data_IF_785862964212
#
_entry.id   IF_785862964212
#
_cell.length_a   1.000
_cell.length_b   1.000
_cell.length_c   1.000
_cell.angle_alpha   90.00
_cell.angle_beta   90.00
_cell.angle_gamma   90.00
#
_symmetry.space_group_name_H-M   'P 1'
#
loop_
_entity.id
_entity.type
_entity.pdbx_description
1 polymer ?
#
# COMPACT_ATOMS: atom_id res chain seq x y z
N UNK A 1 -2.71 -48.29 20.21
CA UNK A 1 -4.14 -47.47 19.98
C UNK A 1 -3.24 -45.93 20.24
N UNK A 2 -2.74 -45.78 21.07
CA UNK A 2 -2.21 -43.90 21.04
C UNK A 2 -1.80 -43.57 19.80
N UNK A 3 -0.80 -44.09 19.24
CA UNK A 3 0.25 -43.56 17.79
C UNK A 3 -0.96 -43.61 17.09
N UNK A 4 -2.01 -44.04 16.78
CA UNK A 4 -3.15 -44.00 15.70
C UNK A 4 -3.84 -42.86 15.81
N UNK A 5 -4.50 -42.83 17.03
CA UNK A 5 -5.05 -41.69 17.53
C UNK A 5 -4.07 -40.26 17.73
N UNK A 6 -2.98 -40.15 17.90
CA UNK A 6 -1.93 -39.36 17.30
C UNK A 6 -1.64 -39.26 15.88
N UNK A 7 -1.78 -40.05 14.93
CA UNK A 7 -1.61 -39.71 13.56
C UNK A 7 -3.39 -38.87 13.21
N UNK A 8 -4.17 -39.41 13.21
CA UNK A 8 -5.58 -38.98 13.03
C UNK A 8 -6.03 -37.40 13.72
N UNK A 9 -5.02 -37.05 15.10
CA UNK A 9 -5.24 -36.02 15.49
C UNK A 9 -4.34 -35.00 14.52
N UNK A 10 -3.28 -35.18 13.91
CA UNK A 10 -2.25 -34.67 12.74
C UNK A 10 -2.61 -34.64 11.82
N UNK A 11 -3.61 -35.07 11.15
CA UNK A 11 -4.40 -35.17 9.94
C UNK A 11 -5.93 -34.17 9.97
N UNK A 12 -6.13 -34.06 11.52
CA UNK A 12 -7.48 -32.97 11.88
C UNK A 12 -6.55 -31.49 11.77
N UNK A 13 -5.74 -31.30 12.66
CA UNK A 13 -5.04 -30.42 12.90
C UNK A 13 -4.38 -29.84 11.49
N UNK A 14 -3.63 -30.29 10.51
CA UNK A 14 -3.72 -30.10 9.45
C UNK A 14 -4.60 -29.79 8.04
N UNK A 15 -5.76 -30.52 8.91
CA UNK A 15 -7.15 -29.61 7.47
C UNK A 15 -7.50 -28.44 8.32
N UNK A 16 -7.41 -28.24 9.66
CA UNK A 16 -8.07 -26.95 9.98
C UNK A 16 -6.74 -26.10 10.15
N UNK A 17 -5.27 -26.14 9.50
CA UNK A 17 -4.88 -24.91 9.12
C UNK A 17 -5.27 -24.58 7.62
N UNK A 18 -5.53 -26.01 7.03
CA UNK A 18 -5.57 -25.20 5.64
C UNK A 18 -6.80 -25.09 5.17
N UNK A 19 -8.07 -25.23 5.95
CA UNK A 19 -8.86 -24.41 6.23
C UNK A 19 -8.98 -22.69 6.52
N UNK A 20 -8.11 -22.92 7.71
CA UNK A 20 -7.94 -21.49 7.76
C UNK A 20 -7.33 -20.01 6.58
N UNK A 21 -5.88 -21.11 5.99
CA UNK A 21 -5.38 -20.53 5.10
C UNK A 21 -6.74 -20.53 3.48
N UNK A 22 -7.33 -21.17 3.69
CA UNK A 22 -8.47 -21.43 2.41
C UNK A 22 -9.70 -19.79 2.43
N UNK A 23 -9.61 -19.65 4.07
CA UNK A 23 -10.72 -18.74 4.41
C UNK A 23 -10.18 -17.34 4.46
N UNK A 24 -8.71 -17.44 4.95
CA UNK A 24 -8.05 -15.93 4.38
C UNK A 24 -7.91 -15.33 3.17
N UNK A 25 -8.04 -16.54 2.55
CA UNK A 25 -7.19 -16.07 0.76
C UNK A 25 -8.69 -15.65 0.10
N UNK A 26 -9.77 -16.46 0.76
CA UNK A 26 -10.66 -16.18 0.06
C UNK A 26 -11.61 -14.65 0.32
N UNK A 27 -11.44 -14.51 1.46
CA UNK A 27 -11.60 -13.36 2.06
C UNK A 27 -11.12 -12.16 1.35
N UNK A 28 -9.77 -12.21 1.29
CA UNK A 28 -9.18 -11.14 0.71
C UNK A 28 -9.60 -11.47 -1.03
N UNK A 29 -9.71 -12.42 -1.61
CA UNK A 29 -10.35 -12.42 -2.74
C UNK A 29 -11.70 -11.37 -2.92
N UNK A 30 -12.59 -12.00 -2.44
CA UNK A 30 -13.69 -11.14 -2.06
C UNK A 30 -13.36 -9.72 -1.75
N UNK A 31 -12.30 -9.05 -1.37
CA UNK A 31 -12.50 -7.74 -0.74
C UNK A 31 -12.19 -7.13 -2.22
N UNK A 32 -10.75 -7.80 -2.98
CA UNK A 32 -10.32 -7.16 -4.07
C UNK A 32 -11.57 -7.02 -5.27
N UNK A 33 -12.40 -8.19 -5.09
CA UNK A 33 -13.41 -8.18 -5.94
C UNK A 33 -14.14 -6.91 -5.53
N UNK A 34 -14.43 -6.82 -4.38
CA UNK A 34 -15.62 -5.26 -4.10
C UNK A 34 -14.61 -4.04 -4.70
N UNK A 35 -13.96 -3.96 -4.95
CA UNK A 35 -12.57 -2.91 -5.17
C UNK A 35 -11.86 -2.31 -4.42
N UNK A 36 -12.03 -3.13 -3.42
CA UNK A 36 -11.00 -2.72 -1.81
C UNK A 36 -9.91 -2.94 -1.59
N UNK A 37 -8.93 -2.29 -0.97
CA UNK A 37 -8.15 -2.29 -0.83
C UNK A 37 -7.71 -4.24 0.02
N UNK A 38 -7.34 -4.95 -0.41
CA UNK A 38 -7.21 -6.21 0.25
C UNK A 38 -6.12 -6.38 0.21
N UNK A 39 -4.75 -6.37 0.13
CA UNK A 39 -3.52 -6.96 0.37
C UNK A 39 -2.39 -5.45 0.15
N UNK A 40 -1.59 -5.55 0.97
CA UNK A 40 -0.21 -4.87 0.71
C UNK A 40 0.09 -3.25 1.26
N UNK A 41 0.93 -2.20 0.72
CA UNK A 41 0.80 -1.07 1.36
C UNK A 41 0.07 -0.05 0.52
N UNK A 42 -1.29 0.78 0.77
CA UNK A 42 -1.94 1.72 0.12
C UNK A 42 -0.93 2.67 -0.83
N UNK A 43 -1.36 3.40 -1.91
CA UNK A 43 -0.49 3.80 -2.51
C UNK A 43 -0.20 5.29 -1.50
N UNK A 44 0.68 5.75 -2.47
CA UNK A 44 1.17 7.43 -2.21
C UNK A 44 -0.33 8.09 -2.18
N UNK A 45 -0.22 9.21 -1.57
CA UNK A 45 -1.86 9.46 -1.40
C UNK A 45 -3.18 9.09 -0.64
N UNK A 46 -2.68 7.92 -0.62
CA UNK A 46 -4.17 7.19 0.21
C UNK A 46 -3.61 6.97 1.61
N UNK A 47 -3.99 6.62 2.59
CA UNK A 47 -4.24 5.50 4.03
C UNK A 47 -5.22 4.70 4.15
N UNK A 48 -5.13 3.88 5.16
CA UNK A 48 -6.24 3.06 5.29
C UNK A 48 -7.11 3.54 6.59
N UNK A 49 -8.29 3.99 6.28
CA UNK A 49 -9.09 4.55 7.48
C UNK A 49 -10.29 3.47 7.25
N UNK A 50 -10.52 3.78 8.60
CA UNK A 50 -11.83 2.37 9.45
C UNK A 50 -11.35 1.31 10.20
N UNK A 51 -12.24 0.59 10.29
CA UNK A 51 -11.83 -0.45 11.30
C UNK A 51 -12.20 -1.89 10.60
N UNK A 52 -11.50 -2.79 11.00
CA UNK A 52 -11.93 -4.40 10.94
C UNK A 52 -11.94 -4.66 8.95
N UNK A 53 -13.40 -5.00 9.15
CA UNK A 53 -13.57 -5.72 7.90
C UNK A 53 -14.15 -4.40 6.77
N UNK A 54 -14.35 -3.10 7.62
CA UNK A 54 -14.82 -2.00 6.69
C UNK A 54 -13.47 -0.97 6.23
N UNK A 55 -12.35 -1.00 6.99
CA UNK A 55 -11.02 -0.68 6.86
C UNK A 55 -10.75 0.03 5.07
N UNK A 56 -10.04 0.53 4.58
CA UNK A 56 -10.07 0.60 3.03
C UNK A 56 -9.58 1.97 3.21
N UNK A 57 -8.83 2.18 1.27
CA UNK A 57 -8.62 3.15 1.15
C UNK A 57 -9.57 4.79 1.41
N UNK A 58 -8.68 5.52 2.18
CA UNK A 58 -9.09 7.02 2.18
C UNK A 58 -7.88 8.20 1.76
N UNK A 59 -8.39 9.06 1.13
CA UNK A 59 -7.50 10.06 1.03
C UNK A 59 -6.71 10.51 1.90
N UNK A 60 -5.06 10.69 1.76
CA UNK A 60 -4.81 11.54 2.48
C UNK A 60 -3.83 13.10 1.72
N UNK A 61 -4.70 14.08 2.45
CA UNK A 61 -4.71 15.42 1.80
C UNK A 61 -3.11 15.89 1.83
N UNK A 62 -2.35 15.75 2.92
CA UNK A 62 -0.89 15.62 2.73
C UNK A 62 -0.21 15.28 1.36
N UNK A 63 -0.42 14.36 2.08
CA UNK A 63 0.55 12.90 0.41
C UNK A 63 -0.47 13.86 -1.10
N UNK A 64 -1.57 13.89 -1.36
CA UNK A 64 -1.89 14.09 -2.46
C UNK A 64 -1.67 15.61 -3.09
N UNK A 65 -1.36 16.38 -1.54
CA UNK A 65 -0.55 18.11 -1.89
C UNK A 65 0.81 17.74 -2.63
N UNK A 66 1.65 17.04 -2.16
CA UNK A 66 2.80 16.60 -2.13
C UNK A 66 2.69 15.83 -4.05
N UNK A 67 2.06 15.52 -3.97
CA UNK A 67 2.00 14.61 -5.16
C UNK A 67 1.47 15.49 -6.25
N UNK A 68 0.42 15.76 -6.37
CA UNK A 68 0.17 17.54 -7.13
C UNK A 68 0.89 18.64 -7.53
N UNK A 69 2.01 18.60 -6.59
CA UNK A 69 2.77 19.61 -6.35
C UNK A 69 4.43 19.08 -7.39
N UNK A 70 4.80 17.71 -6.82
CA UNK A 70 5.46 17.23 -7.89
C UNK A 70 5.58 17.24 -9.72
N UNK A 71 3.69 17.05 -9.59
CA UNK A 71 3.48 17.01 -11.04
C UNK A 71 3.58 18.42 -11.64
N UNK A 72 3.05 19.30 -10.87
CA UNK A 72 3.39 20.62 -10.94
C UNK A 72 4.33 21.07 -11.50
N UNK A 73 5.79 21.12 -10.48
CA UNK A 73 6.88 21.59 -10.86
C UNK A 73 7.37 20.34 -12.02
N UNK A 74 6.96 19.19 -11.96
CA UNK A 74 8.24 18.59 -13.62
C UNK A 74 6.88 19.15 -14.80
N UNK A 75 6.09 19.48 -14.69
CA UNK A 75 5.21 20.12 -16.02
C UNK A 75 6.25 21.32 -16.50
N UNK A 76 6.42 22.43 -15.07
CA UNK A 76 7.54 23.47 -15.17
C UNK A 76 8.86 22.99 -15.63
N UNK A 77 8.94 22.00 -16.27
CA UNK A 77 10.50 21.43 -16.68
C UNK A 77 11.25 21.51 -15.58
N UNK A 78 11.21 21.15 -14.56
CA UNK A 78 11.86 20.90 -13.52
C UNK A 78 12.70 19.48 -13.33
N UNK A 79 14.20 19.43 -12.80
CA UNK A 79 14.70 18.03 -12.69
C UNK A 79 14.19 17.17 -11.40
N UNK A 80 14.20 16.04 -11.58
CA UNK A 80 13.58 15.19 -9.95
C UNK A 80 13.94 15.66 -8.89
N UNK A 81 15.23 15.97 -8.94
CA UNK A 81 16.41 16.43 -7.60
C UNK A 81 15.86 17.85 -7.21
N UNK A 82 15.86 18.63 -8.36
CA UNK A 82 15.16 20.23 -7.65
C UNK A 82 13.77 19.87 -7.25
N UNK A 83 12.92 19.41 -8.02
CA UNK A 83 11.59 19.03 -7.61
C UNK A 83 11.77 18.22 -6.07
N UNK A 84 12.75 17.56 -5.34
CA UNK A 84 12.76 16.90 -4.02
C UNK A 84 12.96 18.41 -3.28
N UNK A 85 14.09 18.93 -3.79
CA UNK A 85 14.68 20.07 -2.88
C UNK A 85 13.42 20.99 -2.52
N UNK A 86 12.75 21.27 -3.26
CA UNK A 86 11.47 22.41 -3.40
C UNK A 86 10.86 21.65 -2.63
N UNK A 87 10.14 20.75 -2.48
CA UNK A 87 9.85 19.81 -2.01
C UNK A 87 10.22 20.02 -0.22
N UNK A 88 10.90 19.87 0.09
CA UNK A 88 11.41 19.84 1.59
C UNK A 88 11.40 21.89 1.88
N UNK A 89 11.67 22.39 0.92
CA UNK A 89 11.67 24.30 1.64
C UNK A 89 10.19 24.32 1.50
N UNK A 90 8.99 23.68 1.19
CA UNK A 90 7.58 23.86 0.99
C UNK A 90 6.99 23.01 2.02
N UNK A 91 8.13 21.99 3.15
CA UNK A 91 7.48 21.41 3.67
C UNK A 91 6.57 19.85 3.99
N UNK A 92 6.49 19.51 2.32
CA UNK A 92 5.80 18.52 1.63
C UNK A 92 6.70 17.02 2.12
N UNK A 93 6.82 16.16 3.34
CA UNK A 93 7.99 15.22 3.30
C UNK A 93 7.34 14.41 2.33
N UNK A 94 8.02 13.10 2.26
CA UNK A 94 7.82 12.08 1.88
C UNK A 94 7.11 11.03 2.82
N UNK A 95 6.37 10.09 2.80
CA UNK A 95 5.70 9.32 3.51
C UNK A 95 6.55 8.48 5.02
N UNK A 96 7.89 7.95 3.86
CA UNK A 96 8.56 6.70 5.09
C UNK A 96 9.87 7.56 5.27
N UNK A 97 10.59 8.70 4.58
CA UNK A 97 11.84 8.73 4.49
C UNK A 97 11.65 10.76 4.96
N UNK A 98 13.07 10.69 5.76
CA UNK A 98 13.14 12.20 6.07
C UNK A 98 13.30 13.31 4.49
N UNK A 99 13.85 12.54 3.60
CA UNK A 99 14.02 14.02 2.50
C UNK A 99 13.71 13.38 1.40
N UNK A 100 13.41 13.68 -0.40
CA UNK A 100 13.13 13.19 -0.83
C UNK A 100 13.97 12.54 -1.68
N UNK A 101 13.89 11.19 -2.32
CA UNK A 101 15.15 11.29 -3.22
C UNK A 101 14.31 11.26 -4.90
N UNK A 102 15.42 11.99 -5.76
CA UNK A 102 15.10 11.95 -7.17
C UNK A 102 14.54 10.58 -7.86
N UNK A 103 14.31 9.28 -7.04
CA UNK A 103 13.67 7.87 -8.13
C UNK A 103 12.49 7.70 -7.13
N UNK A 104 12.08 8.39 -6.20
CA UNK A 104 10.93 8.56 -5.32
C UNK A 104 10.10 9.55 -6.13
N UNK A 105 10.54 10.77 -6.47
CA UNK A 105 9.89 11.67 -7.32
C UNK A 105 9.37 10.81 -8.47
N UNK A 106 10.71 10.73 -9.61
CA UNK A 106 9.98 9.68 -11.08
C UNK A 106 8.81 8.93 -10.75
N UNK A 107 9.10 8.28 -9.64
CA UNK A 107 8.22 7.04 -9.74
C UNK A 107 6.65 7.39 -9.33
N UNK A 108 6.74 9.08 -8.62
CA UNK A 108 5.60 9.55 -8.71
C UNK A 108 4.88 9.88 -10.12
N UNK A 109 5.85 10.74 -10.29
CA UNK A 109 5.90 11.34 -11.96
C UNK A 109 5.15 9.92 -13.17
N UNK A 110 5.67 9.06 -12.77
CA UNK A 110 5.79 8.11 -14.06
C UNK A 110 4.46 7.10 -13.49
N UNK A 111 3.97 7.14 -12.14
CA UNK A 111 2.62 6.11 -12.09
C UNK A 111 1.87 7.26 -12.36
N UNK A 112 1.59 8.87 -12.28
CA UNK A 112 0.74 9.73 -12.99
C UNK A 112 0.42 9.93 -14.63
N UNK A 113 2.05 9.08 -15.72
CA UNK A 113 2.04 9.16 -17.07
C UNK A 113 3.15 10.64 -17.21
N UNK A 114 3.67 10.70 -16.33
CA UNK A 114 4.20 12.24 -16.79
C UNK A 114 5.87 11.55 -17.14
N UNK A 115 6.65 12.14 -17.95
CA UNK A 115 7.91 11.48 -18.20
C UNK A 115 9.22 12.95 -17.79
#
# INVERSE_FOLDING_TARGET
>A
MRTAMRQVIGVFAELDRRMVVKRLRDGRAAKAASGRKAVGAYAYGFHGDGEGRERDAAPNPTEQAAQARILELRAKGMSYRAIGTQLDTEGLPPRRAAKWSAMTVRSVCQKAGVS
#
